data_IF_735077010572
#
_entry.id   IF_735077010572
#
_cell.length_a   1.000
_cell.length_b   1.000
_cell.length_c   1.000
_cell.angle_alpha   90.00
_cell.angle_beta   90.00
_cell.angle_gamma   90.00
#
_symmetry.space_group_name_H-M   'P 1'
#
loop_
_entity.id
_entity.type
_entity.pdbx_description
1 polymer ?
#
# COMPACT_ATOMS: atom_id res chain seq x y z
N UNK A 1 45.41 -50.94 -18.08
CA UNK A 1 43.72 -50.46 -18.01
C UNK A 1 43.63 -50.15 -20.03
N UNK A 2 42.63 -50.96 -20.57
CA UNK A 2 43.05 -50.43 -21.89
C UNK A 2 42.65 -49.12 -21.96
N UNK A 3 43.21 -48.35 -23.19
CA UNK A 3 42.81 -47.11 -23.69
C UNK A 3 41.33 -47.19 -23.91
N UNK A 4 41.06 -47.54 -24.84
CA UNK A 4 39.72 -48.06 -25.48
C UNK A 4 38.43 -47.93 -24.27
N UNK A 5 38.72 -48.43 -22.94
CA UNK A 5 37.63 -48.83 -22.04
C UNK A 5 37.94 -47.29 -21.45
N UNK A 6 39.25 -46.81 -21.42
CA UNK A 6 39.31 -45.33 -20.58
C UNK A 6 38.60 -43.97 -21.50
N UNK A 7 38.64 -44.04 -22.53
CA UNK A 7 38.06 -43.39 -23.73
C UNK A 7 36.19 -43.42 -23.73
N UNK A 8 35.96 -44.69 -23.39
CA UNK A 8 34.51 -45.30 -23.14
C UNK A 8 33.86 -44.71 -22.22
N UNK A 9 35.03 -45.21 -20.85
CA UNK A 9 33.79 -44.23 -19.56
C UNK A 9 34.41 -42.63 -19.35
N UNK A 10 35.16 -41.94 -20.13
CA UNK A 10 34.84 -40.38 -20.43
C UNK A 10 33.94 -40.24 -21.10
N UNK A 11 33.60 -40.57 -22.16
CA UNK A 11 32.25 -40.57 -23.26
C UNK A 11 30.84 -40.92 -22.04
N UNK A 12 30.97 -41.61 -21.21
CA UNK A 12 29.69 -41.97 -20.21
C UNK A 12 29.75 -41.12 -19.56
N UNK A 13 30.25 -40.55 -18.78
CA UNK A 13 30.51 -39.15 -18.09
C UNK A 13 30.33 -37.89 -18.44
N UNK A 14 30.73 -37.68 -19.65
CA UNK A 14 30.28 -36.52 -20.24
C UNK A 14 28.66 -35.87 -21.08
N UNK A 15 27.86 -37.65 -21.00
CA UNK A 15 26.75 -37.78 -20.88
C UNK A 15 25.53 -37.30 -19.94
N UNK A 16 26.24 -37.65 -18.86
CA UNK A 16 25.58 -37.37 -17.84
C UNK A 16 24.96 -36.06 -16.84
N UNK A 17 26.19 -35.19 -17.60
CA UNK A 17 26.62 -33.99 -17.44
C UNK A 17 25.69 -32.74 -17.70
N UNK A 18 25.19 -33.32 -19.27
CA UNK A 18 24.20 -32.66 -19.66
C UNK A 18 22.62 -32.65 -19.57
N UNK A 19 22.66 -33.44 -18.45
CA UNK A 19 21.06 -33.40 -17.97
C UNK A 19 21.00 -31.78 -17.96
N UNK A 20 20.08 -31.13 -18.71
CA UNK A 20 18.78 -29.57 -18.51
C UNK A 20 18.35 -30.41 -17.58
N UNK A 21 18.52 -29.66 -16.40
CA UNK A 21 17.58 -29.64 -14.85
C UNK A 21 16.66 -28.41 -15.88
N UNK A 22 15.62 -28.37 -15.85
CA UNK A 22 14.88 -27.30 -15.90
C UNK A 22 14.77 -26.65 -14.83
N UNK A 23 15.80 -25.56 -14.75
CA UNK A 23 15.51 -24.30 -14.18
C UNK A 23 14.22 -23.73 -14.37
N UNK A 24 12.90 -24.21 -13.68
CA UNK A 24 11.80 -23.44 -13.43
C UNK A 24 12.04 -22.12 -12.78
N UNK A 25 12.46 -21.18 -13.40
CA UNK A 25 12.25 -19.82 -12.98
C UNK A 25 10.68 -19.33 -12.58
N UNK A 26 10.45 -19.54 -11.04
CA UNK A 26 9.56 -19.39 -10.35
C UNK A 26 9.65 -17.81 -10.26
N UNK A 27 8.18 -17.06 -11.18
CA UNK A 27 7.91 -16.18 -12.01
C UNK A 27 7.36 -15.65 -10.24
N UNK A 28 8.30 -14.83 -9.81
CA UNK A 28 8.33 -14.40 -7.87
C UNK A 28 6.97 -13.08 -8.78
N UNK A 29 5.63 -13.51 -8.15
CA UNK A 29 4.59 -12.52 -8.33
C UNK A 29 4.69 -11.41 -7.85
N UNK A 30 4.84 -9.94 -8.26
CA UNK A 30 5.00 -9.04 -7.71
C UNK A 30 4.09 -8.66 -7.27
N UNK A 31 3.96 -8.41 -5.39
CA UNK A 31 3.53 -8.33 -4.74
C UNK A 31 2.90 -6.65 -4.81
N UNK A 32 2.09 -6.13 -5.46
CA UNK A 32 1.58 -4.64 -5.02
C UNK A 32 1.51 -4.29 -3.69
N UNK A 33 2.03 -2.90 -3.39
CA UNK A 33 1.64 -2.61 -2.11
C UNK A 33 0.87 -1.07 -2.10
N UNK A 34 -0.75 -1.09 -1.64
CA UNK A 34 -1.25 -0.22 -1.54
C UNK A 34 -1.26 0.64 -0.31
N UNK A 35 -1.51 1.77 -0.07
CA UNK A 35 -1.00 2.69 0.81
C UNK A 35 -3.04 3.36 1.22
N UNK A 36 -3.54 3.36 1.95
CA UNK A 36 -4.83 3.61 2.61
C UNK A 36 -4.41 4.97 3.51
N UNK A 37 -5.01 5.88 3.03
CA UNK A 37 -5.46 7.41 3.97
C UNK A 37 -6.68 6.82 4.26
N UNK A 38 -7.34 6.64 5.35
CA UNK A 38 -8.96 7.41 6.08
C UNK A 38 -8.54 8.41 6.32
N UNK A 39 -9.63 9.09 5.30
CA UNK A 39 -9.81 10.93 5.26
C UNK A 39 -10.21 11.31 6.61
N UNK A 40 -9.73 12.80 7.02
CA UNK A 40 -10.03 12.90 8.46
C UNK A 40 -9.20 12.48 9.62
N UNK A 41 -9.74 12.91 10.68
CA UNK A 41 -9.81 12.28 11.92
C UNK A 41 -10.31 12.51 13.24
N UNK A 42 -10.27 12.19 14.21
CA UNK A 42 -10.95 12.18 15.67
C UNK A 42 -11.01 13.92 16.10
N UNK A 43 -10.17 14.68 16.17
CA UNK A 43 -9.96 16.39 16.19
C UNK A 43 -9.46 16.57 14.57
N UNK A 44 -9.96 17.72 14.50
CA UNK A 44 -9.39 18.81 13.68
C UNK A 44 -8.21 19.36 14.20
N UNK A 45 -7.22 20.34 12.87
CA UNK A 45 -6.41 20.82 13.32
C UNK A 45 -6.20 21.88 12.45
N UNK A 46 -6.91 22.88 13.44
CA UNK A 46 -6.75 24.43 12.53
C UNK A 46 -4.72 25.06 12.33
N UNK A 47 -4.14 25.09 12.78
CA UNK A 47 -2.84 25.23 12.53
C UNK A 47 -2.74 24.84 10.92
N UNK A 48 -2.08 25.89 10.73
CA UNK A 48 -1.80 26.26 8.99
C UNK A 48 -0.40 25.68 8.49
N UNK A 49 -0.58 24.85 7.50
CA UNK A 49 0.52 24.60 6.26
C UNK A 49 0.06 24.73 4.94
N UNK A 50 1.53 24.64 3.99
CA UNK A 50 1.20 24.99 3.04
C UNK A 50 0.87 23.74 2.09
N UNK A 51 -0.06 24.61 0.98
CA UNK A 51 -0.69 23.39 0.18
C UNK A 51 -0.45 22.39 -0.30
N UNK A 52 1.02 22.90 -0.95
CA UNK A 52 2.06 21.87 -1.65
C UNK A 52 3.33 22.42 -1.33
N UNK A 53 4.20 21.48 -1.79
CA UNK A 53 5.89 22.18 -1.75
C UNK A 53 5.93 23.75 -2.47
N UNK A 54 6.83 24.47 -1.77
CA UNK A 54 7.19 25.99 -1.90
C UNK A 54 5.78 26.79 -2.50
N UNK A 55 4.65 26.13 -1.71
CA UNK A 55 3.00 27.06 -2.10
C UNK A 55 3.64 27.98 -0.77
N UNK A 56 3.33 29.43 -1.58
CA UNK A 56 2.81 30.44 -0.06
C UNK A 56 1.22 30.69 0.32
N UNK A 57 0.54 30.03 -0.08
CA UNK A 57 -0.99 29.67 0.29
C UNK A 57 -0.90 28.74 1.13
N UNK A 58 -1.92 28.75 2.30
CA UNK A 58 -1.81 28.09 3.33
C UNK A 58 -3.49 27.13 3.17
N UNK A 59 -3.16 26.42 4.05
CA UNK A 59 -4.43 25.39 4.65
C UNK A 59 -4.88 25.10 6.03
N UNK A 60 -5.92 24.73 6.38
CA UNK A 60 -5.42 24.17 7.83
C UNK A 60 -4.89 22.78 7.49
N UNK A 61 -4.41 22.13 8.67
CA UNK A 61 -3.86 21.20 8.93
C UNK A 61 -4.24 19.54 8.62
N UNK A 62 -5.27 20.12 8.80
CA UNK A 62 -6.34 18.30 9.31
C UNK A 62 -7.94 19.38 9.19
N UNK A 63 -8.91 19.10 8.52
CA UNK A 63 -10.03 19.74 8.38
C UNK A 63 -10.85 18.07 9.59
N UNK A 64 -11.91 18.56 10.46
CA UNK A 64 -12.76 17.72 11.15
C UNK A 64 -13.19 16.43 10.40
N UNK A 65 -13.79 17.34 9.19
CA UNK A 65 -14.40 16.45 8.32
C UNK A 65 -16.63 16.62 8.56
N UNK A 66 -17.01 16.17 8.05
CA UNK A 66 -18.71 15.91 8.13
C UNK A 66 -19.37 14.68 9.21
N UNK A 67 -20.81 15.03 9.43
CA UNK A 67 -21.49 14.16 10.77
C UNK A 67 -22.74 13.67 9.89
N UNK A 68 -23.22 12.70 9.86
CA UNK A 68 -24.45 12.19 9.42
C UNK A 68 -25.33 12.89 9.99
N UNK A 69 -26.04 13.71 9.22
CA UNK A 69 -27.28 14.61 10.13
C UNK A 69 -28.15 13.79 10.64
N UNK A 70 -28.87 12.20 10.61
CA UNK A 70 -29.65 11.58 11.67
C UNK A 70 -28.63 10.54 12.84
N UNK A 71 -27.99 10.13 12.17
CA UNK A 71 -26.94 9.44 12.73
C UNK A 71 -25.70 9.73 13.68
N UNK A 72 -25.41 11.27 13.34
CA UNK A 72 -24.49 12.03 14.23
C UNK A 72 -22.88 11.18 14.42
N UNK A 73 -22.74 9.94 13.06
CA UNK A 73 -21.83 9.38 13.14
C UNK A 73 -20.40 10.26 12.25
N UNK A 74 -19.31 10.91 12.92
CA UNK A 74 -18.44 11.62 12.11
C UNK A 74 -17.87 10.74 11.04
N UNK A 75 -17.56 11.78 10.01
CA UNK A 75 -16.90 11.25 8.71
C UNK A 75 -15.63 10.13 9.44
N UNK A 76 -15.03 10.86 9.76
CA UNK A 76 -13.30 10.31 10.56
C UNK A 76 -13.40 8.89 11.16
N UNK A 77 -15.14 8.57 11.38
CA UNK A 77 -14.77 7.68 12.07
C UNK A 77 -14.79 6.12 10.92
N UNK A 78 -16.15 6.69 10.35
CA UNK A 78 -16.80 6.06 8.97
C UNK A 78 -15.69 5.73 7.65
N UNK A 79 -14.63 6.49 7.47
CA UNK A 79 -13.62 6.54 7.08
C UNK A 79 -12.48 5.54 7.26
N UNK A 80 -12.55 5.08 8.63
CA UNK A 80 -11.31 4.35 9.30
C UNK A 80 -12.19 2.85 9.31
N UNK A 81 -13.39 2.92 9.49
CA UNK A 81 -14.09 1.65 9.97
C UNK A 81 -13.60 0.98 8.08
N UNK A 82 -13.96 1.65 7.17
CA UNK A 82 -14.44 1.59 5.68
C UNK A 82 -12.79 1.10 5.73
N UNK A 83 -11.69 2.25 5.90
CA UNK A 83 -10.49 1.40 5.16
C UNK A 83 -10.00 0.17 5.94
N UNK A 84 -10.43 -0.07 7.27
CA UNK A 84 -10.04 -1.28 8.18
C UNK A 84 -10.15 -2.68 7.33
N UNK A 85 -11.80 -2.24 6.89
CA UNK A 85 -12.78 -3.50 5.85
C UNK A 85 -11.63 -3.44 4.89
N UNK A 86 -11.20 -2.35 4.28
CA UNK A 86 -10.53 -2.54 2.86
C UNK A 86 -9.37 -3.20 3.24
N UNK A 87 -8.44 -2.95 4.40
CA UNK A 87 -7.28 -3.13 4.34
C UNK A 87 -7.67 -4.78 4.50
N UNK A 88 -8.61 -5.53 5.40
CA UNK A 88 -8.59 -6.66 5.46
C UNK A 88 -8.64 -7.52 4.27
N UNK A 89 -9.97 -6.89 2.99
CA UNK A 89 -10.21 -7.76 1.59
C UNK A 89 -8.50 -7.96 1.31
N UNK A 90 -8.28 -6.77 0.67
CA UNK A 90 -6.62 -6.75 0.09
C UNK A 90 -5.88 -7.16 0.48
N UNK A 91 -5.68 -7.15 2.16
CA UNK A 91 -4.52 -8.76 2.22
C UNK A 91 -5.29 -10.21 1.85
N UNK A 92 -6.32 -10.20 2.43
CA UNK A 92 -7.02 -11.83 1.58
C UNK A 92 -6.61 -11.78 0.39
N UNK A 93 -6.81 -10.96 -0.71
CA UNK A 93 -5.88 -10.78 -1.86
C UNK A 93 -4.82 -10.98 -2.24
N UNK A 94 -3.61 -11.24 -1.59
CA UNK A 94 -2.76 -10.60 -1.43
C UNK A 94 -1.87 -9.54 -1.23
N UNK A 95 -2.36 -8.34 -1.73
CA UNK A 95 -1.78 -7.14 -1.13
C UNK A 95 -1.17 -7.02 -0.17
N UNK A 96 0.15 -6.22 -0.15
CA UNK A 96 0.69 -5.35 0.89
C UNK A 96 -0.13 -4.06 1.21
N UNK A 97 0.12 -3.97 2.70
CA UNK A 97 -1.01 -2.77 2.65
C UNK A 97 -0.77 -2.10 4.03
N UNK A 98 -0.16 -0.87 3.60
CA UNK A 98 0.30 0.20 4.41
C UNK A 98 -1.12 1.49 4.98
N UNK A 99 -1.34 1.32 5.99
CA UNK A 99 -2.19 2.38 6.58
C UNK A 99 -1.59 3.59 7.01
N UNK A 100 -1.77 4.41 6.75
CA UNK A 100 -1.61 6.08 6.75
C UNK A 100 -1.74 6.41 8.43
N UNK A 101 -3.31 5.47 9.13
CA UNK A 101 -3.70 5.69 10.44
C UNK A 101 -4.87 4.50 10.81
N UNK A 102 -4.61 3.98 12.04
CA UNK A 102 -5.20 2.75 12.17
C UNK A 102 -6.29 2.72 13.71
N UNK A 103 -5.94 4.46 14.23
CA UNK A 103 -6.66 5.02 15.08
C UNK A 103 -7.66 6.41 15.16
N UNK A 104 -8.94 6.99 15.64
CA UNK A 104 -9.39 7.89 15.70
C UNK A 104 -7.91 8.79 16.29
N UNK A 105 -8.11 8.57 17.48
CA UNK A 105 -7.22 9.58 18.08
C UNK A 105 -5.66 9.75 17.61
N UNK A 106 -5.52 10.66 16.13
CA UNK A 106 -4.04 10.80 15.88
C UNK A 106 -4.20 12.50 15.66
N UNK A 107 -2.68 12.63 15.46
CA UNK A 107 -3.26 14.33 14.90
C UNK A 107 -1.63 14.12 13.50
N UNK A 108 -1.93 14.21 12.59
CA UNK A 108 -1.40 13.46 11.47
C UNK A 108 -2.12 14.80 10.82
N UNK A 109 -0.70 15.94 9.84
CA UNK A 109 -1.52 16.59 8.98
C UNK A 109 -1.70 15.77 7.51
N UNK A 110 -2.33 17.10 6.78
CA UNK A 110 -2.21 16.63 5.19
C UNK A 110 -1.12 16.20 4.57
N UNK A 111 0.18 17.38 4.96
CA UNK A 111 1.13 17.29 4.77
C UNK A 111 2.13 15.86 5.24
N UNK A 112 1.30 15.52 6.41
CA UNK A 112 2.36 14.00 6.80
C UNK A 112 1.87 12.74 6.12
N UNK A 113 0.49 13.23 6.10
CA UNK A 113 -0.03 11.93 5.23
C UNK A 113 0.00 11.75 4.29
N UNK A 114 0.70 12.17 3.06
CA UNK A 114 1.64 12.12 1.91
C UNK A 114 2.78 11.78 1.74
N UNK A 115 3.77 12.73 2.76
CA UNK A 115 4.71 12.30 3.88
C UNK A 115 4.97 10.83 3.73
N UNK A 116 3.97 10.17 4.67
CA UNK A 116 3.83 8.41 4.83
C UNK A 116 3.79 8.16 4.46
N UNK A 117 2.38 8.41 2.97
CA UNK A 117 2.43 7.56 2.00
C UNK A 117 3.38 7.67 0.63
N UNK A 118 4.58 8.31 0.71
CA UNK A 118 5.65 8.41 -0.17
C UNK A 118 6.62 7.63 0.26
N UNK A 119 6.78 7.57 1.34
CA UNK A 119 8.08 6.77 2.41
C UNK A 119 7.59 5.65 2.87
N UNK A 120 6.27 5.11 2.00
CA UNK A 120 5.90 3.60 2.40
C UNK A 120 6.38 3.12 1.15
N UNK A 121 6.29 3.51 0.32
CA UNK A 121 6.86 2.34 -0.76
C UNK A 121 6.06 1.80 -1.52
N UNK A 122 4.86 2.60 -1.54
CA UNK A 122 3.42 1.66 -2.22
C UNK A 122 3.73 2.14 -3.28
N UNK A 123 2.98 1.45 -4.14
CA UNK A 123 2.17 1.24 -5.50
C UNK A 123 1.57 2.15 -6.27
N UNK A 124 0.47 2.45 -4.96
CA UNK A 124 -0.66 2.83 -5.11
C UNK A 124 -1.06 4.13 -3.88
N UNK A 125 -2.08 4.62 -3.69
CA UNK A 125 -2.63 5.33 -2.23
C UNK A 125 -4.36 5.19 -2.68
N UNK A 126 -4.91 4.46 -1.56
CA UNK A 126 -6.64 4.77 -1.88
C UNK A 126 -6.55 5.06 -0.86
N UNK A 127 -7.48 6.43 -1.21
CA UNK A 127 -8.07 7.71 -0.32
C UNK A 127 -9.71 7.58 0.41
N UNK A 128 -10.14 7.01 1.55
CA UNK A 128 -11.18 7.08 1.56
C UNK A 128 -12.20 8.30 2.18
N UNK A 129 -12.66 8.52 1.48
CA UNK A 129 -13.99 10.18 1.69
C UNK A 129 -14.83 9.81 1.61
N UNK A 130 -15.82 10.99 2.03
CA UNK A 130 -17.14 11.01 1.36
C UNK A 130 -17.73 11.58 0.79
N UNK A 131 -18.04 11.61 -0.28
CA UNK A 131 -18.93 12.82 -1.24
C UNK A 131 -20.24 12.75 -0.95
N UNK A 132 -20.28 13.96 -1.04
CA UNK A 132 -22.09 14.29 -0.69
C UNK A 132 -22.68 13.99 -2.06
N UNK A 133 -23.21 13.74 -2.40
CA UNK A 133 -24.44 13.60 -3.32
C UNK A 133 -24.18 15.23 -4.34
N UNK A 134 -23.90 15.56 -4.91
CA UNK A 134 -24.27 16.71 -5.73
C UNK A 134 -25.76 16.84 -6.47
N UNK A 135 -26.50 17.52 -5.42
CA UNK A 135 -27.75 18.03 -5.95
C UNK A 135 -27.82 18.68 -7.15
N UNK A 136 -27.71 17.87 -8.35
CA UNK A 136 -28.43 18.79 -9.33
C UNK A 136 -29.62 19.33 -9.57
#
# INVERSE_FOLDING_TARGET
MNKKILAAFLCVCMVVVTGSFPVSAAKTKKTYKIAIDAGHQGKGNSKTEPIGPSAKMRKPKVAYGTQGVKTKVPESKLTLQIALKLEKELKKRGYDVYMIRRKQNVNISNKQRAIRANKSGADTVSYTHLTLPTIA
#
